data_IF_560717679875
#
_entry.id   IF_560717679875
#
_cell.length_a   1.000
_cell.length_b   1.000
_cell.length_c   1.000
_cell.angle_alpha   90.00
_cell.angle_beta   90.00
_cell.angle_gamma   90.00
#
_symmetry.space_group_name_H-M   'P 1'
#
loop_
_entity.id
_entity.type
_entity.pdbx_description
1 polymer ?
#
# COMPACT_ATOMS: atom_id res chain seq x y z
N UNK A 1 20.83 39.97 39.06
CA UNK A 1 20.53 38.91 38.82
C UNK A 1 19.37 38.29 37.76
N UNK A 2 19.74 38.21 36.70
CA UNK A 2 19.06 38.21 35.59
C UNK A 2 18.41 36.78 35.90
N UNK A 3 17.59 36.28 35.33
CA UNK A 3 16.62 35.28 35.56
C UNK A 3 16.81 34.43 34.30
N UNK A 4 17.56 33.28 33.91
CA UNK A 4 17.84 32.31 32.91
C UNK A 4 16.70 32.43 32.08
N UNK A 5 16.43 32.39 30.54
CA UNK A 5 15.87 32.66 29.67
C UNK A 5 15.54 31.10 29.67
N UNK A 6 14.36 30.62 29.89
CA UNK A 6 14.13 29.25 30.20
C UNK A 6 13.81 28.83 28.42
N UNK A 7 14.67 27.83 27.83
CA UNK A 7 14.72 27.24 26.74
C UNK A 7 12.63 27.22 26.54
N UNK A 8 12.07 27.98 26.15
CA UNK A 8 11.11 27.67 25.28
C UNK A 8 11.18 26.53 24.14
N UNK A 9 11.28 25.20 24.50
CA UNK A 9 10.53 24.96 22.98
C UNK A 9 9.24 25.05 22.45
N UNK A 10 9.53 25.53 20.92
CA UNK A 10 8.41 25.68 20.23
C UNK A 10 7.50 24.13 20.46
N UNK A 11 6.36 24.57 21.20
CA UNK A 11 5.08 23.12 21.45
C UNK A 11 4.68 22.84 20.69
N UNK A 12 5.21 22.28 19.18
CA UNK A 12 5.60 21.50 17.97
C UNK A 12 6.31 21.03 17.42
N UNK A 13 7.43 21.05 18.51
CA UNK A 13 8.71 20.10 17.71
C UNK A 13 8.73 18.50 18.09
N UNK A 14 8.51 17.82 16.97
CA UNK A 14 8.76 16.09 17.12
C UNK A 14 10.36 15.93 18.06
N UNK A 15 9.81 15.25 18.79
CA UNK A 15 10.71 14.39 19.21
C UNK A 15 12.22 13.66 18.74
N UNK A 16 13.37 13.50 18.68
CA UNK A 16 14.68 12.72 17.96
C UNK A 16 13.90 11.24 17.85
N UNK A 17 13.54 11.35 16.83
CA UNK A 17 13.25 9.25 16.65
C UNK A 17 13.05 9.48 15.02
N UNK A 18 13.02 8.54 14.54
CA UNK A 18 12.29 8.14 13.66
C UNK A 18 11.38 7.48 12.94
N UNK A 19 10.61 8.51 12.43
CA UNK A 19 9.34 8.01 11.90
C UNK A 19 9.24 7.41 10.60
N UNK A 20 8.58 6.17 10.32
CA UNK A 20 8.20 5.71 8.95
C UNK A 20 7.43 5.42 8.81
N UNK A 21 7.14 6.75 7.70
CA UNK A 21 5.58 6.49 7.50
C UNK A 21 5.01 5.99 5.92
N UNK A 22 4.41 5.56 5.88
CA UNK A 22 3.59 5.70 4.13
C UNK A 22 3.54 6.83 3.93
N UNK A 23 4.01 7.07 2.34
CA UNK A 23 3.62 7.98 1.48
C UNK A 23 2.30 7.93 0.93
N UNK A 24 1.54 6.63 0.74
CA UNK A 24 0.98 6.87 -0.45
C UNK A 24 1.21 6.09 -1.31
N UNK A 25 0.20 5.87 -2.54
CA UNK A 25 0.60 5.31 -3.80
C UNK A 25 1.05 6.15 -4.98
N UNK A 26 0.80 7.30 -5.01
CA UNK A 26 1.39 8.27 -5.59
C UNK A 26 0.39 9.64 -5.34
N UNK A 27 -0.45 9.68 -4.91
CA UNK A 27 -1.23 10.46 -5.20
C UNK A 27 -0.71 11.66 -4.15
N UNK A 28 -0.76 12.76 -3.32
CA UNK A 28 -0.29 13.36 -2.22
C UNK A 28 -1.46 13.20 -1.15
N UNK A 29 -2.89 13.14 -1.24
CA UNK A 29 -3.62 13.28 -0.65
C UNK A 29 -3.98 12.11 -0.15
N UNK A 30 -3.16 11.12 -0.54
CA UNK A 30 -3.69 9.50 -0.18
C UNK A 30 -2.13 9.48 1.15
N UNK A 31 -1.73 10.33 1.12
CA UNK A 31 -1.44 10.25 2.67
C UNK A 31 -1.76 10.02 3.73
N UNK A 32 -2.00 9.75 5.29
CA UNK A 32 -3.16 10.01 6.33
C UNK A 32 -1.99 10.98 7.03
N UNK A 33 -3.46 11.62 7.45
CA UNK A 33 -3.59 12.87 8.52
C UNK A 33 -2.09 12.92 9.22
N UNK A 34 -1.92 11.62 10.26
CA UNK A 34 -0.62 11.28 11.07
C UNK A 34 0.71 11.81 10.04
N UNK A 35 0.90 10.99 9.11
CA UNK A 35 1.71 11.33 8.05
C UNK A 35 2.08 12.84 7.79
N UNK A 36 1.29 13.55 7.15
CA UNK A 36 1.17 14.74 6.70
C UNK A 36 1.91 15.67 7.99
N UNK A 37 1.32 15.24 9.23
CA UNK A 37 1.55 16.19 10.17
C UNK A 37 2.81 16.41 10.59
N UNK A 38 3.28 14.65 10.57
CA UNK A 38 4.36 14.53 10.84
C UNK A 38 5.91 14.79 9.87
N UNK A 39 5.52 14.77 8.52
CA UNK A 39 6.10 14.94 7.81
C UNK A 39 6.42 16.63 7.52
N UNK A 40 5.23 17.51 8.17
CA UNK A 40 4.99 19.11 8.38
C UNK A 40 6.28 19.39 9.32
N UNK A 41 6.77 18.48 10.23
CA UNK A 41 7.00 19.27 11.73
C UNK A 41 8.72 18.64 11.99
N UNK A 42 9.03 17.70 10.72
CA UNK A 42 10.26 16.53 10.61
C UNK A 42 11.63 17.35 10.43
N UNK A 43 12.98 17.40 11.56
CA UNK A 43 13.55 17.62 10.67
C UNK A 43 14.62 17.82 9.57
N UNK A 44 14.58 16.23 8.92
CA UNK A 44 15.51 15.65 8.32
C UNK A 44 14.11 14.56 7.60
N UNK A 45 13.92 14.70 6.26
CA UNK A 45 12.92 13.93 5.96
C UNK A 45 13.63 13.07 4.67
N UNK A 46 13.88 12.02 4.60
CA UNK A 46 14.50 10.70 3.75
C UNK A 46 13.65 10.05 3.37
N UNK A 47 13.57 9.69 1.72
CA UNK A 47 12.34 9.59 0.90
C UNK A 47 13.46 8.90 -0.49
N UNK A 48 12.78 7.92 -0.58
CA UNK A 48 13.20 6.86 -2.45
C UNK A 48 12.08 8.44 -3.08
N UNK A 49 13.47 9.20 -3.99
CA UNK A 49 12.91 10.00 -5.34
C UNK A 49 12.57 9.39 -6.23
N UNK A 50 12.80 8.07 -6.71
CA UNK A 50 12.45 7.24 -7.72
C UNK A 50 10.53 6.70 -7.47
N UNK A 51 10.34 6.79 -6.38
CA UNK A 51 8.68 6.06 -5.87
C UNK A 51 8.12 7.01 -4.97
N UNK A 52 8.36 7.87 -4.79
CA UNK A 52 7.49 8.92 -4.10
C UNK A 52 7.35 10.40 -4.59
N UNK A 53 6.36 10.77 -4.89
CA UNK A 53 6.41 12.20 -5.78
C UNK A 53 7.02 13.26 -5.06
N UNK A 54 7.51 14.49 -6.02
CA UNK A 54 8.08 15.62 -4.99
C UNK A 54 7.04 16.74 -4.39
N UNK A 55 5.88 16.17 -5.23
CA UNK A 55 4.57 17.12 -4.35
C UNK A 55 4.32 17.04 -3.05
N UNK A 56 4.59 15.75 -2.76
CA UNK A 56 4.20 15.24 -1.52
C UNK A 56 5.60 16.27 -0.48
N UNK A 57 6.34 16.62 -0.59
CA UNK A 57 7.29 17.60 -0.23
C UNK A 57 7.42 18.98 0.29
N UNK A 58 5.79 19.39 -0.62
CA UNK A 58 6.17 20.98 -0.42
C UNK A 58 5.42 20.83 0.90
N UNK A 59 4.69 20.18 1.76
CA UNK A 59 4.10 20.06 3.00
C UNK A 59 5.49 20.18 3.87
N UNK A 60 6.96 19.72 3.40
CA UNK A 60 7.76 19.92 4.23
C UNK A 60 8.49 21.44 4.77
N UNK A 61 8.71 22.06 5.88
CA UNK A 61 9.08 22.84 6.44
C UNK A 61 10.36 23.58 6.02
N UNK A 62 10.48 24.55 4.91
CA UNK A 62 11.85 24.99 4.45
C UNK A 62 13.13 24.64 5.35
N UNK A 63 13.17 24.75 6.45
CA UNK A 63 14.30 24.42 7.13
C UNK A 63 14.78 22.95 7.30
N UNK A 64 14.31 22.08 6.80
CA UNK A 64 14.34 20.94 6.57
C UNK A 64 14.65 20.37 5.73
N UNK A 65 16.11 19.22 6.00
CA UNK A 65 16.92 19.00 5.90
C UNK A 65 16.08 17.20 4.58
N UNK A 66 15.92 17.62 3.29
CA UNK A 66 15.49 16.50 2.38
C UNK A 66 16.77 16.05 1.76
N UNK A 67 16.63 14.17 1.89
CA UNK A 67 17.90 13.76 1.27
C UNK A 67 17.18 12.35 0.70
N UNK A 68 17.13 12.55 -0.90
CA UNK A 68 16.90 11.26 -1.33
C UNK A 68 17.71 9.68 -1.96
N UNK A 69 17.16 8.92 -1.77
CA UNK A 69 17.74 7.52 -0.93
C UNK A 69 17.88 6.84 -1.89
N UNK A 70 17.49 6.69 -3.46
CA UNK A 70 17.12 6.03 -4.60
C UNK A 70 18.81 5.50 -4.66
N UNK A 71 20.05 6.24 -3.92
CA UNK A 71 21.20 5.38 -4.38
C UNK A 71 21.59 4.93 -3.21
N UNK A 72 21.32 5.16 -2.40
CA UNK A 72 22.22 4.68 -1.12
C UNK A 72 21.89 3.22 -1.15
N UNK A 73 22.69 2.33 0.05
CA UNK A 73 22.39 1.01 0.63
C UNK A 73 21.29 1.14 1.88
N UNK A 74 20.82 0.27 1.94
CA UNK A 74 19.67 0.10 3.68
C UNK A 74 21.03 0.37 4.96
N UNK A 75 22.60 0.41 4.74
CA UNK A 75 23.20 0.24 5.57
C UNK A 75 23.47 1.97 6.09
N UNK A 76 23.56 2.71 4.80
CA UNK A 76 23.91 4.10 4.55
C UNK A 76 22.52 4.60 4.79
N UNK A 77 21.63 3.91 5.14
CA UNK A 77 20.40 4.88 4.95
C UNK A 77 19.93 4.83 6.73
N UNK A 78 20.43 3.58 7.16
CA UNK A 78 20.07 3.13 8.69
C UNK A 78 21.30 4.69 9.17
N UNK A 79 22.32 4.59 8.72
CA UNK A 79 23.88 5.67 9.30
C UNK A 79 23.41 6.87 9.48
N UNK A 80 22.63 7.39 8.63
CA UNK A 80 22.21 8.39 8.16
C UNK A 80 21.10 9.16 9.35
N UNK A 81 19.54 8.05 9.20
CA UNK A 81 18.73 7.96 10.50
C UNK A 81 19.42 8.56 11.98
N UNK A 82 20.33 6.98 12.20
CA UNK A 82 20.97 6.97 13.91
C UNK A 82 21.72 8.59 14.04
N UNK A 83 22.43 8.69 12.93
CA UNK A 83 23.31 10.28 13.19
C UNK A 83 22.40 11.36 13.33
N UNK A 84 21.22 11.38 12.34
CA UNK A 84 20.33 12.35 12.35
C UNK A 84 19.65 12.53 14.04
N UNK A 85 19.40 11.65 14.60
CA UNK A 85 18.60 11.49 15.88
C UNK A 85 19.83 11.40 16.93
N UNK A 86 20.54 11.40 17.21
CA UNK A 86 21.38 11.32 17.87
C UNK A 86 21.99 12.95 17.94
N UNK A 87 21.96 13.83 17.02
CA UNK A 87 21.85 15.16 16.93
C UNK A 87 20.83 15.64 17.54
N UNK A 88 19.91 15.23 17.84
CA UNK A 88 18.48 15.54 18.50
C UNK A 88 17.85 16.01 17.07
N UNK A 89 18.04 15.62 16.21
CA UNK A 89 16.82 15.74 15.17
C UNK A 89 15.84 14.69 15.25
N UNK A 90 14.38 14.64 14.40
CA UNK A 90 13.45 13.70 14.46
C UNK A 90 13.44 13.97 12.49
N UNK A 91 13.19 12.43 12.31
CA UNK A 91 13.47 12.28 11.18
C UNK A 91 12.53 11.40 10.58
N UNK A 92 11.98 11.77 9.62
CA UNK A 92 10.28 11.61 8.57
C UNK A 92 11.32 9.95 7.89
N UNK A 93 10.69 9.13 7.86
CA UNK A 93 11.62 8.07 6.70
C UNK A 93 9.85 7.71 5.35
N UNK A 94 10.15 8.72 4.34
CA UNK A 94 9.13 8.21 3.50
C UNK A 94 9.07 6.81 3.11
N UNK A 95 8.44 6.22 2.85
CA UNK A 95 8.05 4.70 2.25
C UNK A 95 6.98 4.74 1.01
N UNK A 96 6.70 4.30 -0.38
CA UNK A 96 5.93 4.72 -1.27
C UNK A 96 4.74 3.67 -0.61
N UNK A 97 4.00 3.71 -0.91
CA UNK A 97 2.58 2.54 -0.10
C UNK A 97 2.39 2.69 1.05
N UNK A 98 2.63 1.25 2.13
CA UNK A 98 2.98 0.96 3.10
C UNK A 98 3.93 0.68 3.44
N UNK A 99 4.27 0.85 4.72
CA UNK A 99 5.82 0.61 5.05
C UNK A 99 5.56 -1.15 5.58
N UNK A 100 4.88 -1.99 5.80
CA UNK A 100 4.13 -3.00 5.92
C UNK A 100 4.61 -3.97 4.86
N UNK A 101 4.78 -3.21 3.71
CA UNK A 101 4.52 -4.21 2.33
C UNK A 101 5.89 -4.08 1.30
N UNK A 102 6.76 -4.96 1.82
CA UNK A 102 8.18 -4.68 0.25
C UNK A 102 9.02 -3.79 0.63
N UNK A 103 9.16 -3.22 1.82
CA UNK A 103 9.79 -1.74 2.05
C UNK A 103 10.90 -1.96 3.10
N UNK A 104 11.42 -3.22 3.42
CA UNK A 104 12.58 -3.45 4.27
C UNK A 104 12.13 -2.92 5.65
N UNK A 105 11.47 -2.62 6.17
CA UNK A 105 10.82 -2.13 7.39
C UNK A 105 11.67 -3.03 8.13
N UNK A 106 11.20 -4.94 8.48
CA UNK A 106 11.96 -5.51 9.24
C UNK A 106 13.87 -4.80 9.55
N UNK A 107 14.37 -5.09 8.93
CA UNK A 107 15.80 -4.43 8.77
C UNK A 107 15.70 -3.70 9.36
N UNK A 108 15.64 -2.72 8.75
CA UNK A 108 15.39 -0.73 9.11
C UNK A 108 15.16 -1.07 10.96
N UNK A 109 14.21 -1.22 11.56
CA UNK A 109 13.49 -1.67 12.63
C UNK A 109 14.72 -2.34 13.81
N UNK A 110 15.24 -3.37 13.00
CA UNK A 110 16.22 -4.10 13.62
C UNK A 110 17.59 -3.47 13.96
N UNK A 111 18.00 -2.83 12.68
CA UNK A 111 18.74 -1.70 12.73
C UNK A 111 19.11 -0.73 13.84
N UNK A 112 17.52 -0.15 13.87
CA UNK A 112 17.28 1.31 14.63
C UNK A 112 17.02 0.79 16.19
N UNK A 113 16.47 -0.58 16.63
CA UNK A 113 16.74 -1.18 17.94
C UNK A 113 18.15 -1.19 18.52
N UNK A 114 18.57 -1.83 17.53
CA UNK A 114 19.91 -2.10 18.34
C UNK A 114 20.87 -1.15 18.44
N UNK A 115 20.87 0.15 17.76
CA UNK A 115 21.42 1.59 18.31
C UNK A 115 20.60 2.05 19.08
N UNK A 116 19.76 1.95 19.48
CA UNK A 116 18.85 1.79 20.59
C UNK A 116 18.16 3.40 20.04
N UNK A 117 17.77 3.56 19.12
CA UNK A 117 17.30 4.56 18.25
C UNK A 117 15.45 4.44 18.41
N UNK A 118 14.92 5.41 18.77
CA UNK A 118 13.39 5.18 19.07
C UNK A 118 12.53 5.47 17.77
N UNK A 119 12.07 4.46 17.24
CA UNK A 119 10.97 4.62 16.23
C UNK A 119 9.37 4.35 16.28
N UNK A 120 9.14 5.36 15.84
CA UNK A 120 7.61 4.87 15.31
C UNK A 120 7.00 4.69 13.77
N UNK A 121 6.53 3.44 13.94
CA UNK A 121 5.75 3.33 12.10
C UNK A 121 4.62 3.66 11.88
N UNK A 122 4.04 4.78 10.91
CA UNK A 122 2.57 5.05 10.59
C UNK A 122 2.74 4.49 9.19
N UNK A 123 1.69 3.62 8.99
CA UNK A 123 0.62 2.98 7.77
C UNK A 123 0.20 3.91 7.00
N UNK A 124 0.31 3.50 5.28
CA UNK A 124 -0.30 4.51 4.12
C UNK A 124 -1.18 3.33 3.49
N UNK A 125 -1.38 4.37 2.32
CA UNK A 125 -2.66 3.86 1.51
C UNK A 125 -1.47 2.91 0.18
N UNK A 126 -1.45 1.15 0.28
CA UNK A 126 -0.97 0.83 -0.57
C UNK A 126 -1.30 0.74 -1.99
N UNK A 127 -1.18 0.22 -3.02
CA UNK A 127 -1.29 0.55 -4.23
C UNK A 127 -2.01 -0.44 -4.56
N UNK A 128 -2.54 -1.69 -4.23
CA UNK A 128 -3.66 -2.65 -4.20
C UNK A 128 -5.15 -2.01 -3.79
N UNK A 129 -5.23 -0.69 -3.05
CA UNK A 129 -5.97 -0.40 -2.31
C UNK A 129 -6.68 0.65 -3.23
N UNK A 130 -5.93 1.66 -3.29
CA UNK A 130 -5.82 2.54 -4.94
C UNK A 130 -6.17 2.02 -6.14
N UNK A 131 -5.53 1.17 -6.67
CA UNK A 131 -6.31 0.33 -7.65
C UNK A 131 -7.44 -0.23 -7.56
N UNK A 132 -7.78 -0.86 -6.47
CA UNK A 132 -9.24 -1.24 -6.43
C UNK A 132 -10.59 0.05 -6.14
N UNK A 133 -10.07 1.03 -6.01
CA UNK A 133 -10.45 2.05 -5.71
C UNK A 133 -11.05 2.75 -7.21
N UNK A 134 -9.67 2.90 -7.78
CA UNK A 134 -10.05 3.74 -9.35
C UNK A 134 -10.79 2.71 -10.08
N UNK A 135 -10.40 1.32 -9.96
CA UNK A 135 -11.47 0.67 -10.63
C UNK A 135 -12.93 0.25 -10.02
N UNK A 136 -13.01 1.13 -8.66
CA UNK A 136 -14.67 1.09 -8.10
C UNK A 136 -14.88 -0.32 -7.85
N UNK A 137 -13.70 -1.43 -7.66
CA UNK A 137 -14.11 -3.13 -7.16
C UNK A 137 -13.84 -3.56 -6.04
N UNK A 138 -15.02 -3.68 -5.19
CA UNK A 138 -14.37 -4.22 -3.90
C UNK A 138 -13.72 -6.03 -4.27
N UNK A 139 -12.81 -5.61 -3.53
CA UNK A 139 -11.79 -7.69 -4.31
C UNK A 139 -12.41 -8.28 -2.96
N UNK A 140 -13.65 -8.55 -2.18
CA UNK A 140 -14.16 -9.42 -1.32
C UNK A 140 -15.51 -9.47 -1.69
N UNK A 141 -15.87 -9.78 -2.98
CA UNK A 141 -17.25 -9.74 -3.65
C UNK A 141 -17.78 -11.15 -2.80
N UNK A 142 -19.33 -10.93 -1.91
CA UNK A 142 -19.80 -11.97 -1.58
C UNK A 142 -20.19 -13.17 -2.36
N UNK A 143 -20.03 -14.34 -2.24
CA UNK A 143 -20.01 -15.81 -2.94
C UNK A 143 -18.82 -15.83 -4.40
N UNK A 144 -18.53 -14.67 -4.66
CA UNK A 144 -17.48 -15.19 -5.87
C UNK A 144 -15.70 -15.26 -4.93
N UNK A 145 -15.91 -14.64 -4.13
CA UNK A 145 -14.07 -13.83 -3.70
C UNK A 145 -14.15 -13.53 -2.15
N UNK A 146 -13.61 -14.40 -1.13
CA UNK A 146 -13.43 -13.24 0.72
C UNK A 146 -12.03 -13.19 0.86
N UNK A 147 -10.99 -13.22 0.02
CA UNK A 147 -9.68 -13.62 0.58
C UNK A 147 -8.82 -12.78 -0.77
N UNK A 148 -7.97 -12.06 0.06
CA UNK A 148 -6.90 -11.20 -0.98
C UNK A 148 -5.65 -11.80 -0.41
N UNK A 149 -5.06 -12.14 -1.26
CA UNK A 149 -3.72 -12.29 -1.45
C UNK A 149 -2.73 -11.34 -2.15
N UNK A 150 -1.94 -10.41 -1.30
CA UNK A 150 -0.92 -9.92 -1.41
C UNK A 150 0.58 -10.77 -1.56
N UNK A 151 0.91 -10.98 -3.04
CA UNK A 151 2.05 -11.45 -3.45
C UNK A 151 3.29 -10.84 -4.71
N UNK A 152 4.22 -11.46 -4.70
CA UNK A 152 5.22 -11.13 -5.84
C UNK A 152 5.67 -12.87 -6.42
N UNK A 153 5.94 -12.69 -7.28
CA UNK A 153 6.80 -14.00 -7.83
C UNK A 153 8.44 -13.77 -7.44
N UNK A 154 9.00 -14.94 -7.40
CA UNK A 154 10.68 -15.18 -7.11
C UNK A 154 11.30 -14.63 -8.86
N UNK A 155 12.07 -13.71 -8.27
CA UNK A 155 12.97 -13.12 -9.00
C UNK A 155 14.46 -12.79 -8.55
N UNK A 156 14.86 -12.15 -7.95
CA UNK A 156 16.43 -11.95 -7.78
C UNK A 156 16.28 -12.65 -6.22
N UNK A 157 15.29 -12.33 -5.64
CA UNK A 157 14.68 -13.17 -4.65
C UNK A 157 14.24 -13.92 -4.01
N UNK A 158 14.18 -15.01 -3.98
CA UNK A 158 13.20 -16.03 -3.64
C UNK A 158 12.12 -16.10 -2.80
N UNK A 159 10.73 -16.28 -2.65
CA UNK A 159 9.49 -16.76 -2.09
C UNK A 159 10.03 -18.20 -1.36
N UNK A 160 9.15 -18.03 -0.41
CA UNK A 160 9.04 -20.10 0.09
C UNK A 160 8.68 -20.83 -0.63
N UNK A 161 8.76 -21.83 -0.99
CA UNK A 161 8.52 -22.94 -2.09
C UNK A 161 6.55 -22.84 -1.69
N UNK A 162 6.12 -22.69 -0.26
CA UNK A 162 4.76 -22.42 0.38
C UNK A 162 3.79 -21.25 -0.66
N UNK A 163 4.35 -20.36 -0.57
CA UNK A 163 4.38 -19.13 -1.10
C UNK A 163 4.71 -18.51 -2.57
N UNK A 164 4.92 -19.77 -3.61
CA UNK A 164 5.45 -19.46 -5.14
C UNK A 164 4.30 -19.32 -5.47
N UNK A 165 3.66 -18.72 -6.88
CA UNK A 165 2.75 -17.96 -7.15
C UNK A 165 1.53 -19.06 -7.58
N UNK A 166 2.19 -20.40 -7.91
CA UNK A 166 0.82 -21.25 -8.47
C UNK A 166 0.41 -21.84 -7.16
N UNK A 167 1.17 -22.12 -6.03
CA UNK A 167 0.73 -22.68 -4.57
C UNK A 167 -0.52 -21.71 -4.48
N UNK A 168 -0.52 -20.09 -4.30
CA UNK A 168 -1.52 -19.31 -4.06
C UNK A 168 -2.34 -18.72 -5.24
N UNK A 169 -1.45 -19.08 -5.98
CA UNK A 169 -3.07 -18.96 -7.10
C UNK A 169 -4.70 -20.21 -7.48
N UNK A 170 -3.71 -21.24 -6.59
CA UNK A 170 -4.66 -22.62 -6.55
C UNK A 170 -5.69 -22.20 -5.51
N UNK A 171 -6.06 -21.14 -4.98
CA UNK A 171 -6.73 -20.60 -3.39
C UNK A 171 -7.62 -19.86 -4.98
N UNK A 172 -7.54 -19.44 -6.16
CA UNK A 172 -8.89 -18.76 -6.88
C UNK A 172 -9.12 -17.61 -6.16
N UNK A 173 -7.90 -16.90 -5.22
CA UNK A 173 -8.35 -15.46 -4.72
C UNK A 173 -8.21 -14.33 -5.23
N UNK A 174 -8.70 -13.09 -4.63
CA UNK A 174 -8.14 -12.25 -5.42
C UNK A 174 -7.06 -11.81 -4.93
N UNK A 175 -5.52 -11.58 -5.84
CA UNK A 175 -4.79 -12.22 -5.97
C UNK A 175 -4.18 -10.64 -6.12
N UNK A 176 -2.96 -9.82 -5.55
CA UNK A 176 -2.55 -8.41 -6.02
C UNK A 176 -1.10 -8.57 -6.13
N UNK A 177 -0.29 -9.17 -7.18
CA UNK A 177 0.93 -9.49 -7.61
C UNK A 177 1.82 -8.04 -7.70
N UNK A 178 2.95 -8.00 -6.77
CA UNK A 178 3.81 -6.78 -6.89
C UNK A 178 4.76 -7.06 -7.06
N UNK A 179 5.54 -6.26 -8.29
CA UNK A 179 7.45 -6.82 -8.00
C UNK A 179 7.70 -7.77 -9.41
N UNK A 180 6.21 -7.80 -10.50
CA UNK A 180 6.28 -8.92 -11.08
C UNK A 180 6.20 -8.60 -12.45
N UNK A 181 6.69 -6.84 -13.24
CA UNK A 181 6.76 -7.11 -14.45
C UNK A 181 7.82 -7.60 -15.16
N UNK A 182 8.99 -7.50 -14.32
CA UNK A 182 10.27 -8.21 -14.86
C UNK A 182 10.41 -9.78 -15.69
N UNK A 183 9.20 -10.64 -14.56
CA UNK A 183 8.73 -11.80 -14.97
C UNK A 183 7.74 -12.34 -15.52
N UNK A 184 7.33 -11.40 -15.92
CA UNK A 184 5.51 -11.42 -16.33
C UNK A 184 5.57 -12.41 -17.12
N UNK A 185 5.99 -13.33 -17.91
CA UNK A 185 5.85 -14.75 -18.69
C UNK A 185 5.85 -15.79 -17.51
N UNK A 186 6.68 -15.54 -16.62
CA UNK A 186 6.47 -16.80 -15.74
C UNK A 186 5.18 -16.68 -14.73
N UNK A 187 4.83 -15.34 -14.82
CA UNK A 187 3.73 -14.91 -13.65
C UNK A 187 2.17 -15.19 -14.70
N UNK A 188 2.31 -15.15 -15.91
CA UNK A 188 1.41 -15.27 -16.52
C UNK A 188 1.18 -16.78 -16.67
N UNK A 189 2.05 -17.69 -16.84
CA UNK A 189 2.22 -18.58 -17.03
C UNK A 189 1.91 -19.70 -15.83
N UNK A 190 1.93 -19.72 -14.71
CA UNK A 190 1.84 -19.73 -13.29
C UNK A 190 0.18 -19.49 -13.10
N UNK A 191 0.07 -18.11 -13.21
CA UNK A 191 -1.88 -18.03 -12.82
C UNK A 191 -2.32 -18.57 -13.77
N UNK A 192 -2.03 -18.91 -15.24
CA UNK A 192 -3.25 -19.93 -16.23
C UNK A 192 -3.09 -21.30 -15.32
N UNK A 193 -2.72 -21.44 -14.86
CA UNK A 193 -2.53 -23.62 -14.25
C UNK A 193 -3.90 -22.98 -13.25
N UNK A 194 -4.31 -22.01 -12.69
CA UNK A 194 -5.35 -21.94 -12.39
C UNK A 194 -6.08 -20.86 -12.32
N UNK A 195 -6.20 -20.10 -13.01
CA UNK A 195 -7.51 -18.95 -13.39
C UNK A 195 -7.91 -19.22 -14.81
N UNK A 196 -9.68 -18.99 -15.23
CA UNK A 196 -9.50 -19.36 -16.92
C UNK A 196 -8.69 -18.04 -18.02
N UNK A 197 -8.24 -18.06 -19.04
CA UNK A 197 -7.29 -17.65 -19.57
C UNK A 197 -7.96 -16.60 -20.25
N UNK A 198 -9.20 -16.23 -20.30
CA UNK A 198 -10.20 -15.43 -20.83
C UNK A 198 -10.76 -14.49 -19.20
N UNK A 199 -10.32 -14.85 -17.95
CA UNK A 199 -10.88 -14.27 -17.52
C UNK A 199 -10.04 -12.70 -17.01
N UNK A 200 -11.07 -11.69 -17.07
CA UNK A 200 -10.00 -9.85 -16.84
C UNK A 200 -9.27 -9.81 -15.70
N UNK A 201 -8.46 -9.33 -15.56
CA UNK A 201 -7.53 -9.09 -14.98
C UNK A 201 -6.87 -7.35 -14.94
N UNK A 202 -6.72 -6.61 -14.03
CA UNK A 202 -6.41 -5.23 -14.16
C UNK A 202 -4.64 -5.36 -14.19
N UNK A 203 -4.24 -4.51 -15.08
CA UNK A 203 -2.55 -3.92 -15.22
C UNK A 203 -2.65 -2.47 -14.94
N UNK A 204 -2.30 -2.36 -13.49
CA UNK A 204 -2.20 -1.03 -13.22
C UNK A 204 -1.02 -0.58 -12.79
N UNK A 205 -0.47 0.31 -13.28
CA UNK A 205 0.83 1.27 -13.78
C UNK A 205 0.49 2.21 -12.95
N UNK A 206 1.80 2.71 -11.90
CA UNK A 206 2.36 4.17 -11.32
C UNK A 206 -0.06 4.83 -10.91
N UNK A 207 -0.29 3.81 -10.28
CA UNK A 207 -1.79 4.29 -9.31
C UNK A 207 -1.43 5.07 -8.62
N UNK A 208 -2.63 6.39 -8.86
CA UNK A 208 -1.98 7.66 -7.91
C UNK A 208 -1.28 8.69 -8.57
N UNK A 209 -0.49 8.39 -9.91
CA UNK A 209 0.49 9.17 -10.21
C UNK A 209 -0.04 9.96 -11.08
N UNK A 210 0.06 11.21 -11.59
CA UNK A 210 0.03 12.06 -13.07
C UNK A 210 0.27 11.37 -14.36
N UNK A 211 0.73 10.10 -14.61
CA UNK A 211 0.63 9.59 -15.43
C UNK A 211 0.26 7.95 -15.63
N UNK A 212 -0.73 7.96 -14.25
CA UNK A 212 -1.48 6.82 -14.43
C UNK A 212 -1.99 5.88 -15.52
N UNK A 213 -2.29 4.67 -15.55
CA UNK A 213 -2.75 4.23 -16.79
C UNK A 213 -2.98 2.50 -16.04
N UNK A 214 -4.52 2.16 -16.59
CA UNK A 214 -5.06 0.76 -15.71
C UNK A 214 -5.64 0.51 -17.08
N UNK A 215 -5.24 -0.58 -17.49
CA UNK A 215 -5.53 -1.77 -18.44
C UNK A 215 -6.65 -2.99 -17.98
N UNK A 216 -7.87 -3.28 -18.63
CA UNK A 216 -8.40 -4.47 -18.58
C UNK A 216 -7.99 -5.42 -19.42
N UNK A 217 -7.65 -6.50 -19.30
CA UNK A 217 -7.02 -7.36 -20.56
C UNK A 217 -7.49 -9.20 -19.74
N UNK A 218 -7.92 -9.87 -20.84
CA UNK A 218 -7.58 -11.14 -20.91
C UNK A 218 -6.58 -11.46 -19.95
N UNK A 219 -6.52 -12.45 -18.89
CA UNK A 219 -5.43 -12.99 -18.24
C UNK A 219 -4.17 -13.75 -19.24
N UNK A 220 -4.66 -14.25 -19.97
CA UNK A 220 -3.89 -14.74 -21.54
C UNK A 220 -3.13 -13.71 -22.46
N UNK A 221 -3.77 -12.42 -22.19
CA UNK A 221 -3.05 -11.21 -22.83
C UNK A 221 -1.68 -10.53 -21.75
N UNK A 222 -1.82 -10.80 -20.42
CA UNK A 222 -1.32 -10.01 -19.56
C UNK A 222 0.08 -9.46 -19.70
N UNK A 223 0.96 -10.91 -20.20
CA UNK A 223 2.25 -10.10 -20.50
C UNK A 223 2.70 -9.42 -21.93
N UNK A 224 1.79 -9.91 -23.09
CA UNK A 224 1.82 -9.29 -23.94
C UNK A 224 1.62 -7.50 -23.94
N UNK A 225 0.82 -7.47 -23.52
CA UNK A 225 0.25 -5.90 -22.80
C UNK A 225 0.96 -5.15 -22.03
N UNK A 226 1.94 -5.98 -20.76
CA UNK A 226 3.26 -5.08 -20.53
C UNK A 226 4.13 -5.73 -20.96
N UNK A 227 4.21 -6.51 -22.00
CA UNK A 227 5.54 -5.81 -22.83
C UNK A 227 5.13 -4.49 -24.35
N UNK A 228 4.01 -4.80 -24.67
CA UNK A 228 3.53 -3.16 -25.58
C UNK A 228 3.64 -2.35 -24.66
N UNK A 229 3.63 -2.11 -23.56
CA UNK A 229 3.50 -0.63 -22.73
C UNK A 229 4.90 -1.12 -22.05
N UNK A 230 5.59 -1.91 -22.55
CA UNK A 230 7.36 -1.54 -21.70
C UNK A 230 7.31 -1.71 -20.42
N UNK A 231 6.41 -1.79 -19.47
CA UNK A 231 6.56 -1.97 -17.78
C UNK A 231 7.48 -2.97 -17.66
N UNK A 232 8.46 -2.34 -16.42
CA UNK A 232 9.45 -3.24 -16.02
C UNK A 232 9.52 -2.71 -14.25
N UNK A 233 8.89 -1.97 -13.70
CA UNK A 233 8.38 -1.18 -12.75
C UNK A 233 6.94 -0.56 -12.44
N UNK A 234 6.70 -0.58 -10.90
CA UNK A 234 6.07 0.10 -10.29
C UNK A 234 4.53 0.07 -11.16
N UNK A 235 4.07 -1.68 -11.06
CA UNK A 235 3.16 -2.14 -11.97
C UNK A 235 2.70 -2.72 -10.62
N UNK A 236 1.43 -2.93 -10.80
CA UNK A 236 0.16 -3.40 -9.82
C UNK A 236 -0.43 -4.98 -11.06
N UNK A 237 -0.41 -5.96 -10.98
CA UNK A 237 -1.45 -6.76 -11.31
C UNK A 237 -2.89 -7.30 -10.53
N UNK A 238 -3.81 -7.12 -10.93
CA UNK A 238 -4.95 -7.20 -10.23
C UNK A 238 -5.31 -8.74 -10.67
N UNK A 239 -5.67 -9.29 -10.10
CA UNK A 239 -6.40 -10.99 -10.90
C UNK A 239 -7.25 -11.25 -9.82
N UNK A 240 -8.48 -11.00 -10.26
CA UNK A 240 -9.56 -11.41 -9.24
C UNK A 240 -10.84 -11.50 -10.32
N UNK A 241 -11.37 -12.52 -9.74
CA UNK A 241 -12.94 -12.78 -10.39
C UNK A 241 -13.97 -11.37 -10.11
N UNK A 242 -13.48 -10.89 -8.87
CA UNK A 242 -14.47 -9.33 -8.36
C UNK A 242 -14.66 -8.40 -9.71
N UNK A 243 -13.61 -8.48 -10.46
CA UNK A 243 -13.38 -7.58 -11.68
C UNK A 243 -14.27 -7.16 -12.61
N UNK A 244 -14.99 -8.80 -12.92
CA UNK A 244 -16.36 -8.80 -13.64
C UNK A 244 -17.54 -8.72 -12.96
N UNK A 245 -17.54 -8.59 -11.83
CA UNK A 245 -18.59 -8.84 -10.58
C UNK A 245 -19.40 -7.43 -10.93
N UNK A 246 -19.35 -6.26 -11.49
CA UNK A 246 -20.23 -4.78 -12.05
C UNK A 246 -20.71 -5.45 -13.70
N UNK A 247 -20.42 -6.37 -14.41
CA UNK A 247 -21.13 -6.94 -15.33
C UNK A 247 -21.96 -7.91 -15.50
N UNK A 248 -22.39 -7.93 -13.73
CA UNK A 248 -23.22 -9.52 -13.86
C UNK A 248 -24.77 -8.68 -13.07
N UNK A 249 -25.71 -8.86 -13.68
CA UNK A 249 -26.95 -8.27 -13.78
C UNK A 249 -27.28 -8.82 -12.26
N UNK A 250 -26.92 -9.93 -11.93
CA UNK A 250 -27.39 -10.71 -10.48
C UNK A 250 -26.28 -10.73 -9.46
N UNK A 251 -26.28 -9.35 -9.30
CA UNK A 251 -25.23 -9.72 -8.08
C UNK A 251 -25.53 -10.05 -7.00
N UNK A 252 -24.15 -10.88 -6.20
CA UNK A 252 -24.86 -11.46 -4.78
C UNK A 252 -24.28 -10.07 -3.99
N UNK A 253 -25.58 -10.23 -3.11
CA UNK A 253 -25.59 -9.50 -1.77
C UNK A 253 -25.40 -9.95 -1.09
N UNK A 254 -24.65 -9.22 0.08
CA UNK A 254 -24.22 -9.47 1.61
C UNK A 254 -25.34 -9.56 2.48
N UNK A 255 -25.22 -11.03 3.09
CA UNK A 255 -26.52 -11.34 4.09
C UNK A 255 -26.82 -10.02 5.02
N UNK A 256 -25.74 -9.87 5.46
CA UNK A 256 -25.48 -8.37 7.07
C UNK A 256 -26.52 -7.40 6.13
N UNK A 257 -26.51 -6.93 4.94
CA UNK A 257 -27.02 -5.87 4.36
C UNK A 257 -28.86 -6.62 4.00
N UNK A 258 -29.35 -7.66 3.93
CA UNK A 258 -30.33 -8.11 3.92
C UNK A 258 -31.65 -7.65 4.63
N UNK A 259 -32.60 -7.05 4.31
CA UNK A 259 -33.62 -6.70 5.23
C UNK A 259 -34.65 -7.75 5.67
N UNK A 260 -34.02 -9.24 5.92
CA UNK A 260 -34.52 -9.82 6.48
C UNK A 260 -33.23 -10.65 7.29
N UNK A 261 -32.08 -9.68 7.17
CA UNK A 261 -31.30 -9.78 8.27
C UNK A 261 -31.41 -8.75 10.23
N UNK A 262 -31.92 -9.56 11.08
CA UNK A 262 -31.77 -9.18 12.01
C UNK A 262 -30.20 -8.80 12.35
N UNK A 263 -29.12 -7.79 13.60
CA UNK A 263 -28.43 -8.59 14.17
C UNK A 263 -28.88 -7.00 15.32
N UNK A 264 -27.92 -6.68 16.93
CA UNK A 264 -27.88 -5.71 17.35
C UNK A 264 -28.27 -4.58 17.49
N UNK A 265 -27.79 -3.83 16.28
CA UNK A 265 -28.29 -2.68 15.70
C UNK A 265 -29.31 -2.60 14.90
N UNK A 266 -29.45 -3.30 14.18
CA UNK A 266 -30.94 -3.60 13.37
C UNK A 266 -31.69 -4.73 14.32
N UNK A 267 -32.64 -4.89 15.03
CA UNK A 267 -33.45 -5.74 15.48
C UNK A 267 -34.52 -5.66 14.29
N UNK A 268 -35.04 -6.83 13.72
CA UNK A 268 -36.19 -7.15 12.88
C UNK A 268 -37.43 -6.51 13.21
N UNK A 269 -38.17 -5.85 12.78
CA UNK A 269 -39.65 -4.99 12.87
C UNK A 269 -40.42 -5.82 13.06
N UNK A 270 -41.05 -6.47 14.48
CA UNK A 270 -42.23 -7.69 14.34
C UNK A 270 -43.36 -7.01 13.49
N UNK A 271 -44.15 -7.19 13.08
CA UNK A 271 -44.97 -6.60 12.31
C UNK A 271 -46.14 -6.30 13.33
N UNK A 272 -46.08 -5.09 13.66
CA UNK A 272 -47.71 -4.55 14.11
C UNK A 272 -48.77 -5.44 14.03
N UNK A 273 -49.35 -5.94 15.21
CA UNK A 273 -50.67 -6.86 15.28
C UNK A 273 -51.48 -5.61 14.71
N UNK A 274 -52.20 -6.25 13.65
CA UNK A 274 -53.42 -5.21 13.28
C UNK A 274 -54.27 -5.54 14.39
N UNK A 275 -54.42 -3.88 14.66
CA UNK A 275 -55.90 -3.62 15.66
C UNK A 275 -57.06 -4.75 15.32
N UNK A 276 -57.75 -5.09 15.64
CA UNK A 276 -59.56 -5.98 15.52
C UNK A 276 -59.75 -4.86 14.90
N UNK A 277 -60.75 -4.67 14.25
CA UNK A 277 -61.89 -3.59 13.86
C UNK A 277 -63.11 -4.06 14.31
#
# INVERSE_FOLDING_TARGET
MPQSATDVQPQNALSPAVYIVGAGPGAPDLITVRGQRLLSQADVVLYANSLVPTELLADVRPEAEQIGTANLTLEQIVELMVDRVRSQQSVVRLHDGDPSLYSALYEQGRALAAAEIPFEVVPGVSAFQAAAATLQTELTVPQQVQSIILTRISGRTQVPDAEELGALAAHRASLCLYLSARHVENAQARLLEHYPADMLIAICYRVGWPDEKIWQVPLAQMAAKTHTERLIRTTLYLISPALAAHQQADGSRSQLYRPSHSHLFRPQNQPTPRKPG
#
